data_IF_619723110687
#
_entry.id   IF_619723110687
#
_cell.length_a   1.000
_cell.length_b   1.000
_cell.length_c   1.000
_cell.angle_alpha   90.00
_cell.angle_beta   90.00
_cell.angle_gamma   90.00
#
_symmetry.space_group_name_H-M   'P 1'
#
loop_
_entity.id
_entity.type
_entity.pdbx_description
1 polymer ?
#
# COMPACT_ATOMS: atom_id res chain seq x y z
N UNK A 1 -22.83 -2.70 -4.77
CA UNK A 1 -21.78 -1.92 -3.68
C UNK A 1 -20.04 -2.37 -3.81
N UNK A 2 -19.59 -1.33 -3.59
CA UNK A 2 -18.15 -1.10 -3.49
C UNK A 2 -17.42 -1.27 -2.11
N UNK A 3 -16.76 -2.36 -1.93
CA UNK A 3 -16.08 -2.10 -0.15
C UNK A 3 -14.35 -1.83 -0.77
N UNK A 4 -13.48 -1.11 0.28
CA UNK A 4 -12.34 -0.78 -0.25
C UNK A 4 -11.87 -1.16 0.53
N UNK A 5 -10.37 -1.29 0.68
CA UNK A 5 -10.22 -2.40 1.71
C UNK A 5 -8.52 -2.49 1.95
N UNK A 6 -7.85 -1.50 3.25
CA UNK A 6 -6.00 -1.29 2.66
C UNK A 6 -5.85 -1.96 3.50
N UNK A 7 -4.09 -2.46 3.44
CA UNK A 7 -3.65 -3.04 4.34
C UNK A 7 -2.52 -2.11 4.28
N UNK A 8 -0.99 -2.35 5.54
CA UNK A 8 -0.34 -1.61 5.80
C UNK A 8 0.96 -2.16 7.02
N UNK A 9 1.76 -1.98 7.40
CA UNK A 9 2.56 -2.57 8.43
C UNK A 9 3.09 -0.87 8.83
N UNK A 10 3.31 -0.63 10.88
CA UNK A 10 3.51 0.47 10.89
C UNK A 10 4.29 -0.17 11.52
N UNK A 11 5.80 0.69 11.10
CA UNK A 11 6.82 -0.17 12.37
C UNK A 11 7.73 1.01 13.38
N UNK A 12 7.38 0.56 14.81
CA UNK A 12 7.50 0.79 16.04
C UNK A 12 8.86 0.78 16.60
N UNK A 13 9.28 0.94 17.52
CA UNK A 13 10.49 0.61 18.28
C UNK A 13 9.88 -0.05 19.41
N UNK A 14 10.43 -1.13 19.79
CA UNK A 14 10.03 -2.16 20.82
C UNK A 14 11.36 -2.17 22.05
N UNK A 15 10.97 -2.76 23.27
CA UNK A 15 12.04 -2.21 24.20
C UNK A 15 13.05 -3.48 23.95
N UNK A 16 15.07 -2.89 24.33
CA UNK A 16 15.84 -3.69 24.24
C UNK A 16 16.48 -3.64 22.33
N UNK A 17 15.88 -2.76 21.51
CA UNK A 17 16.43 -2.22 20.49
C UNK A 17 15.47 -2.77 19.47
N UNK A 18 14.88 -3.76 19.62
CA UNK A 18 13.58 -4.54 18.72
C UNK A 18 12.73 -3.85 18.06
N UNK A 19 12.30 -4.22 16.78
CA UNK A 19 11.29 -4.08 15.34
C UNK A 19 10.47 -4.72 15.98
N UNK A 20 9.33 -3.65 16.15
CA UNK A 20 7.85 -4.63 16.58
C UNK A 20 7.14 -3.31 15.53
N UNK A 21 6.23 -4.08 14.70
CA UNK A 21 4.95 -3.76 13.57
C UNK A 21 3.96 -4.13 14.29
N UNK A 22 3.20 -3.09 13.81
CA UNK A 22 1.55 -2.71 14.12
C UNK A 22 0.70 -3.02 12.79
N UNK A 23 0.49 -4.31 12.39
CA UNK A 23 -0.26 -4.65 11.39
C UNK A 23 -1.57 -4.42 11.35
N UNK A 24 -1.70 -3.26 10.17
CA UNK A 24 -3.23 -2.80 10.43
C UNK A 24 -4.21 -3.23 8.97
N UNK A 25 -5.23 -3.48 8.96
CA UNK A 25 -5.99 -3.45 7.90
C UNK A 25 -6.86 -2.70 7.98
N UNK A 26 -8.14 -1.65 7.03
CA UNK A 26 -8.75 -1.02 7.36
C UNK A 26 -9.88 -1.06 6.08
N UNK A 27 -11.06 -1.12 6.56
CA UNK A 27 -12.09 -1.10 5.60
C UNK A 27 -12.96 0.47 5.53
N UNK A 28 -13.39 0.60 4.08
CA UNK A 28 -14.20 1.88 3.69
C UNK A 28 -15.40 1.41 3.14
N UNK A 29 -16.61 2.04 3.15
CA UNK A 29 -17.55 1.74 2.01
C UNK A 29 -17.88 3.20 1.50
N UNK A 30 -16.83 3.72 1.19
CA UNK A 30 -16.16 4.54 -0.18
C UNK A 30 -15.52 5.83 0.58
N UNK A 31 -15.75 7.03 -0.31
CA UNK A 31 -15.00 8.61 0.11
C UNK A 31 -15.63 9.74 0.04
N UNK A 32 -15.78 10.55 0.73
CA UNK A 32 -16.61 11.47 1.23
C UNK A 32 -15.78 12.61 0.42
N UNK A 33 -15.60 13.39 -0.30
CA UNK A 33 -14.96 14.90 -0.29
C UNK A 33 -15.34 16.23 -0.07
N UNK A 34 -14.71 16.51 0.99
CA UNK A 34 -15.30 17.60 1.64
C UNK A 34 -14.47 18.95 1.11
N UNK A 35 -14.40 20.37 0.36
CA UNK A 35 -13.58 20.51 0.17
C UNK A 35 -12.77 19.91 -1.20
N UNK A 36 -11.07 19.99 -0.52
CA UNK A 36 -9.74 19.56 -1.16
C UNK A 36 -9.70 18.16 -0.36
N UNK A 37 -9.92 17.84 1.19
CA UNK A 37 -9.88 16.99 1.88
C UNK A 37 -11.11 15.30 1.41
N UNK A 38 -10.47 14.19 1.25
CA UNK A 38 -11.26 12.91 1.18
C UNK A 38 -11.29 12.39 2.39
N UNK A 39 -12.61 12.12 3.08
CA UNK A 39 -12.79 11.16 4.02
C UNK A 39 -13.78 10.01 3.77
N UNK A 40 -12.89 9.01 4.19
CA UNK A 40 -13.94 7.52 4.22
C UNK A 40 -15.09 7.56 5.08
N UNK A 41 -15.91 6.89 4.17
CA UNK A 41 -17.27 6.72 4.55
C UNK A 41 -17.31 5.33 5.88
N UNK A 42 -17.77 5.33 6.54
CA UNK A 42 -17.89 4.39 7.61
C UNK A 42 -16.68 3.97 7.88
N UNK A 43 -15.91 3.95 8.34
CA UNK A 43 -14.31 3.48 8.26
C UNK A 43 -14.12 2.12 9.62
N UNK A 44 -13.59 1.34 9.37
CA UNK A 44 -12.95 0.79 10.26
C UNK A 44 -11.64 0.06 10.53
N UNK A 45 -11.34 -0.25 11.57
CA UNK A 45 -9.74 0.07 12.02
C UNK A 45 -9.64 -1.62 12.46
N UNK A 46 -8.45 -2.71 11.50
CA UNK A 46 -8.58 -3.80 12.77
C UNK A 46 -6.63 -3.79 12.89
N UNK A 47 -6.32 -3.98 13.86
CA UNK A 47 -4.44 -3.87 14.21
C UNK A 47 -4.50 -5.59 14.60
N UNK A 48 -3.08 -5.85 14.85
CA UNK A 48 -2.51 -6.65 15.29
C UNK A 48 -1.02 -6.60 15.47
N UNK A 49 -0.66 -6.99 16.74
CA UNK A 49 0.92 -6.90 17.21
C UNK A 49 1.57 -8.04 16.82
N UNK A 50 0.52 -9.33 16.31
CA UNK A 50 1.41 -10.47 16.19
C UNK A 50 2.24 -10.56 14.75
N UNK A 51 1.04 -10.39 13.57
CA UNK A 51 1.42 -10.62 12.00
C UNK A 51 0.32 -9.97 11.27
N UNK A 52 0.76 -9.43 10.21
CA UNK A 52 -0.26 -9.53 8.97
C UNK A 52 -1.13 -9.95 9.05
N UNK A 53 -1.01 -11.47 8.83
CA UNK A 53 -1.86 -12.73 9.18
C UNK A 53 -2.85 -12.83 10.02
N UNK A 54 -2.83 -12.30 11.11
CA UNK A 54 -3.25 -12.12 12.19
C UNK A 54 -4.48 -11.24 11.83
N UNK A 55 -3.88 -9.79 11.34
CA UNK A 55 -4.84 -8.56 11.29
C UNK A 55 -5.40 -8.96 9.96
N UNK A 56 -5.07 -9.84 8.94
CA UNK A 56 -5.82 -10.10 8.14
C UNK A 56 -7.13 -10.80 8.34
N UNK A 57 -7.07 -12.01 9.11
CA UNK A 57 -8.16 -12.77 9.95
C UNK A 57 -9.16 -12.26 10.38
N UNK A 58 -8.72 -11.20 11.23
CA UNK A 58 -9.74 -10.39 12.18
C UNK A 58 -10.18 -9.53 11.29
N UNK A 59 -9.97 -9.00 10.10
CA UNK A 59 -10.61 -8.23 8.98
C UNK A 59 -11.47 -9.28 8.20
N UNK A 60 -11.13 -10.13 7.79
CA UNK A 60 -12.07 -11.53 6.86
C UNK A 60 -13.26 -11.62 7.58
N UNK A 61 -12.97 -12.02 9.37
CA UNK A 61 -14.27 -12.28 10.32
C UNK A 61 -14.70 -11.21 10.04
N UNK A 62 -14.48 -10.15 10.14
CA UNK A 62 -15.43 -8.74 10.31
C UNK A 62 -16.21 -8.29 8.91
N UNK A 63 -15.27 -8.60 7.75
CA UNK A 63 -15.75 -8.33 6.61
C UNK A 63 -17.24 -9.25 6.16
N UNK A 64 -16.71 -11.16 6.37
CA UNK A 64 -18.01 -11.90 6.12
C UNK A 64 -19.19 -11.81 7.00
N UNK A 65 -18.88 -11.24 8.24
CA UNK A 65 -20.39 -10.77 9.36
C UNK A 65 -20.84 -9.71 8.91
N UNK A 66 -20.32 -8.78 8.28
CA UNK A 66 -21.15 -7.57 7.59
C UNK A 66 -21.48 -6.77 6.58
N UNK A 67 -20.89 -7.53 5.26
CA UNK A 67 -21.09 -7.63 3.93
C UNK A 67 -21.55 -8.75 3.39
N UNK A 68 -22.12 -8.81 2.32
CA UNK A 68 -22.74 -9.71 1.25
C UNK A 68 -21.90 -9.47 0.04
N UNK A 69 -20.93 -9.89 0.74
CA UNK A 69 -19.46 -10.05 -0.44
C UNK A 69 -20.19 -10.81 -1.53
N UNK A 70 -20.51 -11.47 -1.84
CA UNK A 70 -21.19 -12.12 -3.43
C UNK A 70 -21.70 -11.24 -4.21
N UNK A 71 -22.05 -10.14 -3.67
CA UNK A 71 -23.16 -8.84 -4.44
C UNK A 71 -21.85 -7.06 -3.89
N UNK A 72 -20.92 -7.83 -3.58
CA UNK A 72 -19.79 -6.58 -3.37
C UNK A 72 -18.86 -6.74 -4.35
N UNK A 73 -18.32 -5.70 -4.90
CA UNK A 73 -17.15 -5.43 -5.50
C UNK A 73 -15.91 -4.85 -4.73
N UNK A 74 -14.96 -5.67 -4.63
CA UNK A 74 -13.48 -5.28 -2.96
C UNK A 74 -12.83 -4.63 -3.50
N UNK A 75 -12.57 -3.48 -3.73
CA UNK A 75 -11.07 -2.81 -3.87
C UNK A 75 -9.93 -2.93 -2.53
N UNK A 76 -9.00 -3.92 -3.05
CA UNK A 76 -7.98 -3.70 -2.46
C UNK A 76 -7.03 -2.75 -2.50
N UNK A 77 -6.15 -2.12 -1.57
CA UNK A 77 -5.32 -1.34 -1.78
C UNK A 77 -3.55 -1.66 -0.87
N UNK A 78 -2.53 -2.18 -1.41
CA UNK A 78 -1.47 -2.04 -0.22
C UNK A 78 -0.22 -1.73 -1.06
N UNK A 79 1.21 -2.12 -0.51
CA UNK A 79 2.64 -1.66 -0.58
C UNK A 79 3.09 -2.98 -0.67
N UNK A 80 2.20 -3.99 -0.97
CA UNK A 80 2.98 -5.33 -2.06
C UNK A 80 3.56 -5.82 -1.40
N UNK A 81 4.26 -5.50 0.00
CA UNK A 81 5.07 -6.25 0.90
C UNK A 81 4.61 -7.34 1.30
N UNK A 82 5.72 -8.22 2.10
CA UNK A 82 5.37 -9.58 2.76
C UNK A 82 3.90 -9.25 3.51
N UNK A 83 3.37 -10.51 3.76
CA UNK A 83 1.79 -10.51 4.60
C UNK A 83 1.16 -9.23 4.02
N UNK A 84 1.01 -8.39 2.52
CA UNK A 84 0.26 -7.49 2.14
C UNK A 84 0.32 -7.81 0.61
N UNK A 85 0.66 -9.14 -0.09
CA UNK A 85 0.59 -9.55 -1.09
C UNK A 85 -1.00 -9.68 -2.00
N UNK A 86 -1.34 -9.82 -3.45
CA UNK A 86 -2.57 -9.43 -3.62
C UNK A 86 -3.44 -11.04 -3.56
N UNK A 87 -2.13 -11.83 -2.90
CA UNK A 87 -2.63 -13.48 -2.28
C UNK A 87 -3.02 -13.56 -0.96
N UNK A 88 -2.54 -12.39 -0.46
CA UNK A 88 -2.62 -12.41 1.13
C UNK A 88 -4.44 -11.89 1.23
N UNK A 89 -4.75 -10.36 0.77
CA UNK A 89 -5.57 -9.73 0.24
C UNK A 89 -6.82 -11.05 -0.52
N UNK A 90 -7.15 -11.11 -1.18
CA UNK A 90 -7.58 -12.47 -1.99
C UNK A 90 -8.28 -13.06 -0.77
N UNK A 91 -7.31 -14.16 -0.59
CA UNK A 91 -7.33 -14.68 0.69
C UNK A 91 -8.26 -14.44 1.70
N UNK A 92 -7.99 -13.59 2.56
CA UNK A 92 -8.57 -12.90 3.62
C UNK A 92 -10.10 -12.56 3.16
N UNK A 93 -10.01 -11.71 1.90
CA UNK A 93 -11.45 -11.26 1.39
C UNK A 93 -12.74 -12.00 0.63
N UNK A 94 -11.78 -13.53 0.81
CA UNK A 94 -12.44 -14.70 -0.10
C UNK A 94 -13.37 -14.62 -0.89
N UNK A 95 -14.49 -14.87 -1.21
CA UNK A 95 -15.23 -15.37 -2.30
C UNK A 95 -16.43 -13.79 -2.37
N UNK A 96 -16.29 -13.34 -3.64
CA UNK A 96 -16.77 -11.78 -4.06
C UNK A 96 -17.18 -11.52 -5.09
N UNK A 97 -18.55 -10.71 -5.17
CA UNK A 97 -18.60 -10.46 -7.05
C UNK A 97 -17.72 -10.13 -7.71
N UNK A 98 -16.40 -9.43 -7.39
CA UNK A 98 -15.64 -9.48 -8.15
C UNK A 98 -14.15 -8.40 -6.83
N UNK A 99 -13.01 -8.81 -7.10
CA UNK A 99 -11.65 -8.61 -6.21
C UNK A 99 -10.55 -7.94 -7.31
N UNK A 100 -10.65 -6.37 -6.88
CA UNK A 100 -9.38 -5.57 -7.84
C UNK A 100 -8.51 -5.18 -6.89
N UNK A 101 -7.36 -5.94 -7.04
CA UNK A 101 -6.01 -5.65 -6.19
C UNK A 101 -5.37 -4.29 -6.43
N UNK A 102 -5.15 -3.65 -5.91
CA UNK A 102 -3.88 -2.32 -6.41
C UNK A 102 -2.84 -2.27 -5.69
N UNK A 103 -1.61 -1.74 -6.23
CA UNK A 103 -0.51 -1.42 -5.33
C UNK A 103 -0.82 0.02 -5.32
N UNK A 104 0.10 0.69 -4.18
CA UNK A 104 -0.49 1.77 -3.42
C UNK A 104 0.80 2.25 -4.06
N UNK A 105 0.11 3.64 -5.06
CA UNK A 105 1.49 4.26 -5.44
C UNK A 105 1.85 5.61 -4.77
N UNK A 106 1.67 5.82 -3.92
CA UNK A 106 2.54 6.30 -2.50
C UNK A 106 4.04 5.62 -2.45
N UNK A 107 3.37 4.15 -2.17
CA UNK A 107 5.48 3.71 -2.33
C UNK A 107 5.49 3.12 -3.45
N UNK A 108 4.77 3.06 -4.84
CA UNK A 108 5.53 3.05 -5.75
C UNK A 108 6.43 4.24 -6.16
N UNK A 109 5.86 5.52 -5.83
CA UNK A 109 6.60 6.58 -6.26
C UNK A 109 7.90 6.19 -5.27
N UNK A 110 7.55 6.15 -4.21
CA UNK A 110 9.15 6.24 -2.73
C UNK A 110 10.09 4.94 -3.51
N UNK A 111 9.35 4.08 -4.17
CA UNK A 111 10.17 3.18 -4.14
C UNK A 111 11.17 3.50 -5.84
N UNK A 112 10.23 4.22 -6.73
CA UNK A 112 11.15 5.10 -8.06
C UNK A 112 12.22 5.53 -7.71
N UNK A 113 11.54 6.86 -6.51
CA UNK A 113 13.00 7.87 -6.02
C UNK A 113 14.07 7.72 -5.41
N UNK A 114 14.11 6.10 -4.69
CA UNK A 114 14.65 6.17 -3.84
C UNK A 114 15.74 5.08 -4.86
N UNK A 115 15.26 4.35 -5.93
CA UNK A 115 16.14 3.65 -6.63
C UNK A 115 16.71 4.26 -8.08
N UNK A 116 15.94 5.49 -8.28
CA UNK A 116 16.79 6.86 -8.81
C UNK A 116 17.75 7.99 -8.12
N UNK A 117 17.30 7.78 -7.22
CA UNK A 117 18.10 8.73 -6.13
C UNK A 117 19.41 9.21 -7.02
N UNK A 118 20.38 8.77 -7.66
CA UNK A 118 21.14 8.71 -8.61
C UNK A 118 20.83 9.41 -9.79
N UNK A 119 19.55 9.63 -10.51
CA UNK A 119 19.48 9.93 -11.55
C UNK A 119 18.25 10.74 -11.22
N UNK A 120 17.88 11.91 -10.30
CA UNK A 120 16.39 12.37 -10.35
C UNK A 120 15.69 12.92 -11.58
N UNK A 121 16.00 13.38 -12.14
CA UNK A 121 15.81 13.50 -13.80
C UNK A 121 14.95 13.07 -14.27
N UNK A 122 14.83 11.68 -13.99
CA UNK A 122 13.95 10.50 -15.03
C UNK A 122 13.19 10.04 -14.14
N UNK A 123 13.31 10.22 -12.81
CA UNK A 123 11.71 10.59 -11.94
C UNK A 123 10.25 10.43 -13.07
N UNK A 124 10.38 11.54 -13.27
CA UNK A 124 9.52 12.16 -13.46
C UNK A 124 8.58 11.71 -14.66
N UNK A 125 9.43 11.32 -16.11
CA UNK A 125 9.28 10.64 -17.26
C UNK A 125 8.57 9.08 -17.12
N UNK A 126 9.36 8.99 -15.91
CA UNK A 126 8.85 7.15 -15.28
C UNK A 126 7.56 7.33 -14.87
N UNK A 127 7.26 8.23 -14.24
CA UNK A 127 6.21 8.32 -13.54
C UNK A 127 4.74 8.62 -13.75
N UNK A 128 5.31 9.54 -15.23
CA UNK A 128 4.29 9.85 -16.45
C UNK A 128 3.87 8.54 -17.02
N UNK A 129 5.20 7.22 -17.65
CA UNK A 129 4.69 6.63 -18.29
C UNK A 129 3.84 5.36 -17.36
N UNK A 130 3.85 5.27 -16.14
CA UNK A 130 3.15 4.82 -14.91
C UNK A 130 1.74 5.40 -15.12
N UNK A 131 1.20 6.46 -15.17
CA UNK A 131 0.23 7.41 -14.87
C UNK A 131 -0.55 6.63 -16.63
N UNK A 132 0.31 6.67 -17.41
CA UNK A 132 -0.44 6.42 -18.54
C UNK A 132 -1.28 4.57 -18.90
N UNK A 133 -0.29 4.12 -17.60
CA UNK A 133 -0.39 2.21 -17.95
C UNK A 133 0.18 2.15 -19.28
N UNK A 134 1.29 2.82 -19.54
CA UNK A 134 2.17 2.59 -21.12
C UNK A 134 3.31 1.91 -20.79
N UNK A 135 3.43 0.50 -20.73
CA UNK A 135 4.58 -0.39 -20.63
C UNK A 135 6.05 -0.42 -21.70
N UNK A 136 5.28 0.39 -22.96
CA UNK A 136 6.87 0.65 -23.98
C UNK A 136 6.95 2.04 -23.34
N UNK A 137 6.20 2.99 -23.35
CA UNK A 137 7.19 3.77 -22.50
C UNK A 137 8.08 3.50 -21.21
N UNK A 138 7.54 2.52 -20.20
CA UNK A 138 8.28 2.74 -19.10
C UNK A 138 9.57 1.96 -19.61
N UNK A 139 9.59 0.90 -20.82
CA UNK A 139 10.97 0.02 -21.32
C UNK A 139 11.73 1.44 -22.00
N UNK A 140 11.30 2.18 -22.56
CA UNK A 140 11.78 3.24 -23.39
C UNK A 140 12.68 4.07 -22.16
N UNK A 141 12.22 4.68 -21.09
CA UNK A 141 12.25 5.32 -20.48
C UNK A 141 13.56 4.35 -19.26
N UNK A 142 13.00 3.30 -19.17
CA UNK A 142 13.98 2.47 -18.44
C UNK A 142 15.76 2.34 -19.21
N UNK A 143 15.43 2.15 -20.38
CA UNK A 143 16.68 1.79 -21.47
C UNK A 143 17.37 3.35 -21.71
N UNK A 144 16.90 4.46 -21.27
CA UNK A 144 17.18 5.93 -21.14
C UNK A 144 17.88 6.35 -19.69
N UNK A 145 17.23 6.00 -18.82
CA UNK A 145 18.39 5.44 -17.62
C UNK A 145 19.36 4.65 -17.49
N UNK A 146 19.20 3.13 -18.99
CA UNK A 146 20.66 2.75 -18.90
C UNK A 146 21.46 3.47 -19.41
N UNK A 147 21.71 3.91 -20.58
CA UNK A 147 22.39 4.30 -21.22
C UNK A 147 22.93 5.55 -20.98
N UNK A 148 22.42 6.13 -19.55
CA UNK A 148 23.29 7.31 -18.25
C UNK A 148 24.29 6.44 -17.70
N UNK A 149 24.39 5.37 -17.24
CA UNK A 149 24.78 4.54 -16.29
C UNK A 149 26.58 4.55 -16.76
N UNK A 150 27.14 5.21 -16.36
CA UNK A 150 29.12 5.67 -16.46
C UNK A 150 29.49 4.67 -16.01
N UNK A 151 30.60 4.15 -15.98
CA UNK A 151 31.62 2.62 -16.24
C UNK A 151 31.92 2.86 -14.50
N UNK A 152 32.59 4.09 -13.98
CA UNK A 152 32.74 3.66 -13.05
C UNK A 152 31.69 3.66 -11.56
N UNK A 153 30.46 3.35 -11.99
CA UNK A 153 29.88 3.71 -11.18
C UNK A 153 28.68 2.30 -11.54
N UNK A 154 28.82 1.35 -13.08
CA UNK A 154 28.07 0.60 -13.13
C UNK A 154 27.44 -0.49 -12.72
N UNK A 155 28.32 -1.52 -11.67
CA UNK A 155 27.63 -2.43 -10.79
C UNK A 155 26.42 -1.62 -9.78
N UNK A 156 26.36 -0.74 -9.05
CA UNK A 156 25.22 -0.22 -8.11
C UNK A 156 24.59 -0.11 -8.91
N UNK A 157 24.27 0.65 -10.00
CA UNK A 157 23.59 1.30 -9.99
C UNK A 157 22.42 0.34 -11.10
N UNK A 158 23.46 -0.31 -12.30
CA UNK A 158 22.63 -1.38 -13.30
C UNK A 158 21.97 -2.07 -12.17
N UNK A 159 22.17 -2.63 -10.77
CA UNK A 159 21.85 -3.53 -9.73
C UNK A 159 20.19 -2.63 -9.27
N UNK A 160 20.39 -1.85 -8.88
CA UNK A 160 19.31 -0.99 -8.57
C UNK A 160 18.23 -0.52 -10.11
N UNK A 161 18.58 -0.22 -11.04
CA UNK A 161 17.66 -0.01 -11.97
C UNK A 161 17.09 -1.55 -12.48
N UNK A 162 17.92 -3.09 -12.33
CA UNK A 162 17.32 -4.12 -12.32
C UNK A 162 16.33 -4.19 -11.55
N UNK A 163 16.53 -3.55 -10.08
CA UNK A 163 15.71 -4.29 -8.84
C UNK A 163 14.07 -3.43 -9.26
N UNK A 164 14.12 -2.42 -9.84
CA UNK A 164 13.36 -1.20 -10.00
C UNK A 164 12.34 -1.68 -11.52
N UNK A 165 12.96 -2.13 -12.58
CA UNK A 165 12.05 -2.33 -13.20
C UNK A 165 11.58 -4.07 -12.97
N UNK A 166 12.16 -4.84 -12.42
CA UNK A 166 11.61 -6.22 -11.56
C UNK A 166 10.36 -5.53 -11.15
N UNK A 167 10.74 -4.76 -10.31
CA UNK A 167 9.20 -4.26 -8.89
C UNK A 167 8.32 -4.04 -10.16
N UNK A 168 8.35 -3.17 -10.87
CA UNK A 168 7.18 -2.60 -12.08
C UNK A 168 6.66 -3.76 -12.57
N UNK A 169 7.28 -4.37 -13.20
CA UNK A 169 7.01 -5.38 -13.72
C UNK A 169 5.97 -6.78 -13.12
N UNK A 170 6.69 -6.94 -12.00
CA UNK A 170 6.18 -7.95 -11.28
C UNK A 170 4.49 -6.88 -10.41
N UNK A 171 4.51 -6.23 -10.40
CA UNK A 171 3.42 -5.15 -10.03
C UNK A 171 2.76 -4.78 -10.85
N UNK A 172 2.61 -4.61 -11.90
CA UNK A 172 2.20 -4.08 -13.87
C UNK A 172 1.16 -4.22 -13.29
N UNK A 173 0.55 -5.43 -13.50
CA UNK A 173 -1.54 -5.78 -13.51
C UNK A 173 -2.38 -4.81 -12.12
N UNK A 174 -1.49 -4.67 -11.55
CA UNK A 174 -1.97 -3.78 -9.87
C UNK A 174 -1.97 -2.77 -9.99
N UNK A 175 -0.81 -2.08 -11.01
CA UNK A 175 -1.11 -0.79 -11.21
C UNK A 175 -1.92 -0.07 -12.30
N UNK A 176 -2.76 -0.92 -12.45
CA UNK A 176 -3.95 -0.66 -13.76
C UNK A 176 -4.73 0.56 -13.34
N UNK A 177 -4.77 1.88 -13.74
CA UNK A 177 -5.73 2.82 -13.27
C UNK A 177 -6.93 2.10 -13.54
N UNK A 178 -8.06 2.54 -12.14
CA UNK A 178 -9.61 1.92 -11.72
C UNK A 178 -10.33 2.63 -12.86
N UNK A 179 -10.13 3.77 -13.36
CA UNK A 179 -10.77 4.25 -14.64
C UNK A 179 -10.87 3.56 -16.03
N UNK A 180 -9.82 2.76 -15.54
CA UNK A 180 -10.05 1.74 -16.94
C UNK A 180 -10.37 0.41 -16.84
N UNK A 181 -11.18 0.35 -15.28
CA UNK A 181 -11.85 -1.41 -15.31
C UNK A 181 -13.27 -0.71 -14.84
N UNK A 182 -13.72 -1.42 -15.72
CA UNK A 182 -15.49 -1.39 -15.98
C UNK A 182 -16.47 -1.38 -14.73
N UNK A 183 -15.85 -2.00 -14.08
CA UNK A 183 -16.68 -2.05 -12.77
C UNK A 183 -16.13 -1.02 -11.39
N UNK A 184 -15.27 -0.28 -11.69
CA UNK A 184 -15.03 0.79 -11.29
C UNK A 184 -15.51 2.23 -12.03
N UNK A 185 -15.70 2.10 -12.60
CA UNK A 185 -16.27 3.41 -13.66
C UNK A 185 -16.79 4.22 -12.56
N UNK A 186 -16.04 5.58 -12.54
CA UNK A 186 -16.34 6.39 -11.48
C UNK A 186 -16.17 6.41 -10.34
N UNK A 187 -15.27 5.43 -9.95
CA UNK A 187 -14.36 5.09 -8.41
C UNK A 187 -13.32 6.01 -8.59
N UNK A 188 -13.07 6.74 -7.05
CA UNK A 188 -11.97 7.24 -7.06
C UNK A 188 -11.20 6.32 -5.92
N UNK A 189 -9.63 6.72 -6.70
CA UNK A 189 -9.23 5.54 -5.91
C UNK A 189 -8.92 6.09 -4.12
N UNK A 190 -8.62 5.63 -3.11
CA UNK A 190 -8.68 5.89 -1.60
C UNK A 190 -7.31 6.10 -1.09
N UNK A 191 -6.56 5.03 -0.92
CA UNK A 191 -4.92 5.25 -1.09
C UNK A 191 -4.79 6.25 0.08
N UNK A 192 -5.47 5.75 1.09
CA UNK A 192 -5.54 6.88 2.66
C UNK A 192 -4.81 5.76 3.58
N UNK A 193 -4.34 4.63 3.25
CA UNK A 193 -3.71 3.77 4.67
C UNK A 193 -2.49 5.12 5.38
N UNK A 194 -1.40 5.47 4.49
CA UNK A 194 -0.50 6.45 5.08
C UNK A 194 -0.72 7.41 5.95
N UNK A 195 -1.89 8.18 4.85
CA UNK A 195 -2.39 9.11 5.82
C UNK A 195 -3.55 9.10 7.16
N UNK A 196 -3.78 7.81 7.58
CA UNK A 196 -4.63 7.46 8.39
C UNK A 196 -3.93 6.58 9.47
N UNK A 197 -2.39 6.50 9.18
CA UNK A 197 -0.86 6.36 10.09
C UNK A 197 -0.53 7.08 11.15
N UNK A 198 -1.23 8.43 10.60
CA UNK A 198 -0.66 9.83 11.44
C UNK A 198 -1.38 9.54 13.43
N UNK A 199 -2.52 8.75 13.57
CA UNK A 199 -2.58 8.98 15.16
C UNK A 199 -1.57 7.69 15.49
N UNK A 200 -1.41 6.82 14.87
CA UNK A 200 0.07 5.78 15.39
C UNK A 200 1.13 6.63 15.18
N UNK A 201 1.69 6.92 14.49
CA UNK A 201 3.22 7.43 14.07
C UNK A 201 3.31 8.74 15.33
N UNK A 202 2.36 9.78 15.17
CA UNK A 202 2.50 10.99 16.57
C UNK A 202 2.23 10.23 18.13
N UNK A 203 1.63 9.22 18.31
CA UNK A 203 1.56 8.68 19.68
C UNK A 203 2.54 7.31 20.03
N UNK A 204 2.94 6.75 18.78
CA UNK A 204 3.99 5.69 19.48
C UNK A 204 5.11 5.89 18.14
N UNK A 205 5.38 6.83 17.72
CA UNK A 205 6.94 7.01 17.35
C UNK A 205 7.62 8.25 17.49
N UNK A 206 8.80 7.94 17.66
CA UNK A 206 9.56 9.96 17.80
C UNK A 206 9.61 9.77 19.65
N UNK A 207 10.44 10.90 19.92
CA UNK A 207 10.43 11.54 20.97
C UNK A 207 11.19 10.34 22.01
N UNK A 208 11.89 9.18 21.91
CA UNK A 208 12.38 8.44 22.89
C UNK A 208 11.87 7.13 22.94
N UNK A 209 10.65 6.94 22.10
CA UNK A 209 9.31 6.48 22.69
C UNK A 209 9.80 4.51 22.31
N UNK A 210 9.90 3.97 22.95
CA UNK A 210 10.25 1.96 22.88
C UNK A 210 9.08 1.71 24.04
N UNK A 211 8.33 0.41 23.36
CA UNK A 211 7.59 0.03 23.46
C UNK A 211 7.32 -1.39 23.81
N UNK A 212 6.91 -1.91 25.40
CA UNK A 212 6.37 -3.28 25.68
C UNK A 212 5.75 -3.74 24.75
N UNK A 213 5.38 -4.82 24.38
CA UNK A 213 4.75 -5.36 23.38
C UNK A 213 2.91 -5.45 24.21
N UNK A 214 2.78 -5.29 25.42
CA UNK A 214 1.40 -4.88 26.11
C UNK A 214 1.02 -3.68 26.06
N UNK A 215 2.10 -2.64 26.17
CA UNK A 215 1.91 -1.37 26.47
C UNK A 215 1.74 -0.81 24.67
N UNK A 216 2.34 -1.17 24.18
CA UNK A 216 2.02 -1.40 22.45
C UNK A 216 0.39 -1.66 22.10
N UNK A 217 -0.21 -2.50 22.86
CA UNK A 217 -1.31 -3.16 22.29
C UNK A 217 -2.15 -2.62 22.95
N UNK A 218 -1.98 -1.69 24.10
CA UNK A 218 -2.99 -0.78 24.74
C UNK A 218 -3.02 0.76 24.30
N UNK A 219 -1.59 1.12 23.66
CA UNK A 219 -2.02 2.18 22.82
C UNK A 219 -2.74 1.90 21.92
N UNK A 220 -2.05 0.94 20.73
CA UNK A 220 -3.29 0.60 19.65
C UNK A 220 -4.88 0.56 20.11
N UNK A 221 -5.06 -0.23 21.29
CA UNK A 221 -6.89 -0.14 21.37
C UNK A 221 -7.08 1.22 21.82
N UNK A 222 -6.31 2.10 22.09
CA UNK A 222 -7.21 3.47 22.81
C UNK A 222 -7.09 4.64 21.29
N UNK A 223 -5.75 4.16 20.79
CA UNK A 223 -6.11 4.78 19.19
C UNK A 223 -7.52 4.35 18.30
N UNK A 224 -8.19 3.18 18.46
CA UNK A 224 -8.75 2.73 17.17
C UNK A 224 -10.15 2.88 18.54
N UNK A 225 -10.21 3.00 19.72
CA UNK A 225 -11.53 3.09 20.54
C UNK A 225 -12.26 4.09 20.38
#
# INVERSE_FOLDING_TARGET
>A
PVLWVEGDGIGIKGKGKRKEEVHRVQRAEGVTTSGKRKKMKNPIFVSSLKSAKDAWEKAAIYLGSHYDLKNTVVISNTDGGSGYRAEDCAMAIGVCKEHIHQVDRYHVHKKIKSRLSWCPEMELPLKKALWSYDWDSIAIVLDTIESKISLEQEKDKKEELRLLAAYLERNWAYLRPLREIESCKGIRGIGSCESNHRPYSYRMKGNGKYWSHDGARAMVSIIEG
#
